data_IF_495322965822
#
_entry.id   IF_495322965822
#
_cell.length_a   1.000
_cell.length_b   1.000
_cell.length_c   1.000
_cell.angle_alpha   90.00
_cell.angle_beta   90.00
_cell.angle_gamma   90.00
#
_symmetry.space_group_name_H-M   'P 1'
#
loop_
_entity.id
_entity.type
_entity.pdbx_description
1 polymer ?
#
# COMPACT_ATOMS: atom_id res chain seq x y z
N UNK A 1 7.21 9.00 7.63
CA UNK A 1 7.27 9.48 6.11
C UNK A 1 5.67 9.10 6.15
N UNK A 2 5.04 9.48 4.65
CA UNK A 2 4.06 9.47 4.32
C UNK A 2 3.35 8.68 2.71
N UNK A 3 2.60 7.82 2.84
CA UNK A 3 2.07 6.91 1.91
C UNK A 3 2.04 7.25 0.66
N UNK A 4 1.78 8.26 0.44
CA UNK A 4 1.96 8.64 -1.13
C UNK A 4 3.20 9.22 -1.50
N UNK A 5 4.56 9.02 -0.45
CA UNK A 5 5.66 9.09 -0.68
C UNK A 5 6.33 7.87 -0.91
N UNK A 6 6.08 7.06 -0.17
CA UNK A 6 6.72 5.70 -0.23
C UNK A 6 5.94 5.28 -1.63
N UNK A 7 4.30 4.93 -1.44
CA UNK A 7 4.51 4.17 -2.95
C UNK A 7 5.04 5.25 -4.50
N UNK A 8 5.46 6.85 -4.25
CA UNK A 8 5.91 6.92 -5.58
C UNK A 8 7.48 6.51 -5.09
N UNK A 9 7.64 6.73 -4.08
CA UNK A 9 9.47 5.99 -4.16
C UNK A 9 9.43 4.13 -4.60
N UNK A 10 8.25 3.67 -3.81
CA UNK A 10 8.63 1.87 -4.49
C UNK A 10 8.29 1.98 -6.48
N UNK A 11 7.20 2.76 -6.79
CA UNK A 11 7.13 3.44 -8.54
C UNK A 11 8.16 3.78 -9.23
N UNK A 12 9.24 4.00 -8.72
CA UNK A 12 10.47 4.92 -8.87
C UNK A 12 11.57 3.82 -8.82
N UNK A 13 11.39 3.28 -8.06
CA UNK A 13 12.52 1.86 -7.88
C UNK A 13 12.08 0.89 -9.11
N UNK A 14 11.08 0.55 -9.05
CA UNK A 14 10.21 -0.59 -9.73
C UNK A 14 11.02 0.07 -11.53
N UNK A 15 10.63 1.32 -12.08
CA UNK A 15 11.29 1.66 -13.50
C UNK A 15 12.53 1.84 -13.54
N UNK A 16 13.01 1.37 -12.57
CA UNK A 16 14.88 2.29 -12.53
C UNK A 16 15.49 0.93 -12.61
N UNK A 17 14.69 -0.35 -12.24
CA UNK A 17 14.99 -1.69 -12.24
C UNK A 17 15.32 -2.55 -13.42
N UNK A 18 16.70 -2.90 -13.57
CA UNK A 18 16.73 -3.63 -14.86
C UNK A 18 16.24 -4.97 -15.15
N UNK A 19 16.51 -5.67 -16.26
CA UNK A 19 15.90 -6.97 -16.45
C UNK A 19 16.70 -7.79 -15.63
N UNK A 20 15.49 -9.56 -14.59
CA UNK A 20 16.57 -9.95 -14.08
C UNK A 20 17.13 -9.27 -12.72
N UNK A 21 16.79 -8.18 -12.45
CA UNK A 21 17.18 -7.88 -11.01
C UNK A 21 16.60 -8.73 -10.41
N UNK A 22 17.39 -9.27 -8.36
CA UNK A 22 16.88 -9.87 -7.57
C UNK A 22 16.59 -9.00 -6.22
N UNK A 23 15.89 -9.24 -6.02
CA UNK A 23 15.20 -8.13 -4.87
C UNK A 23 15.55 -8.78 -3.39
N UNK A 24 16.46 -8.35 -2.08
CA UNK A 24 16.38 -8.67 -1.14
C UNK A 24 15.69 -7.58 0.00
N UNK A 25 14.21 -8.32 0.49
CA UNK A 25 13.24 -7.51 1.34
C UNK A 25 14.35 -7.45 2.74
N UNK A 26 13.55 -6.74 3.80
CA UNK A 26 13.78 -7.20 4.94
C UNK A 26 13.31 -8.21 5.78
N UNK A 27 12.09 -8.82 4.71
CA UNK A 27 11.27 -9.41 5.29
C UNK A 27 10.60 -10.99 3.93
N UNK A 28 11.19 -11.79 4.32
CA UNK A 28 10.70 -12.96 3.04
C UNK A 28 11.72 -13.47 2.49
N UNK A 29 11.14 -14.26 1.47
CA UNK A 29 12.25 -14.69 0.14
C UNK A 29 12.72 -13.11 -0.39
N UNK A 30 13.86 -14.02 -1.07
CA UNK A 30 14.03 -13.59 -2.22
C UNK A 30 13.66 -13.41 -3.10
N UNK A 31 12.81 -12.14 -4.12
CA UNK A 31 11.77 -11.31 -4.52
C UNK A 31 12.60 -10.95 -5.83
N UNK A 32 11.22 -10.56 -6.99
CA UNK A 32 11.97 -10.31 -8.17
C UNK A 32 11.54 -9.01 -8.24
N UNK A 33 11.18 -8.63 -9.93
CA UNK A 33 10.65 -7.12 -10.23
C UNK A 33 8.97 -7.36 -10.42
N UNK A 34 8.77 -9.13 -10.69
CA UNK A 34 7.28 -8.69 -10.63
C UNK A 34 6.82 -9.00 -9.51
N UNK A 35 7.52 -9.19 -8.09
CA UNK A 35 7.07 -9.15 -6.67
C UNK A 35 6.57 -7.26 -6.37
N UNK A 36 8.11 -6.66 -6.48
CA UNK A 36 7.46 -5.53 -6.74
C UNK A 36 6.36 -4.94 -7.25
N UNK A 37 6.29 -5.11 -8.35
CA UNK A 37 5.58 -5.15 -9.05
C UNK A 37 4.05 -4.84 -8.84
N UNK A 38 3.74 -6.14 -7.97
CA UNK A 38 2.38 -6.79 -7.55
C UNK A 38 2.66 -6.15 -6.23
N UNK A 39 3.81 -5.69 -5.27
CA UNK A 39 3.68 -4.69 -4.31
C UNK A 39 3.28 -3.43 -4.25
N UNK A 40 4.00 -2.06 -5.30
CA UNK A 40 3.45 -1.30 -6.27
C UNK A 40 1.92 -1.29 -6.53
N UNK A 41 1.47 -2.50 -7.25
CA UNK A 41 0.13 -1.90 -7.43
C UNK A 41 -0.52 -2.30 -6.34
N UNK A 42 -0.58 -3.41 -5.17
CA UNK A 42 -1.12 -3.52 -3.91
C UNK A 42 -1.93 -1.89 -3.72
N UNK A 43 -0.18 -0.73 -3.46
CA UNK A 43 -0.47 0.03 -2.57
C UNK A 43 -1.50 0.95 -3.57
N UNK A 44 -0.95 1.30 -4.83
CA UNK A 44 -2.00 2.35 -5.40
C UNK A 44 -3.86 1.21 -5.48
N UNK A 45 -3.73 0.74 -5.80
CA UNK A 45 -4.92 -0.33 -5.37
C UNK A 45 -5.99 0.10 -4.05
N UNK A 46 -5.23 0.05 -3.20
CA UNK A 46 -5.34 -0.10 -1.56
C UNK A 46 -5.49 1.52 -1.15
N UNK A 47 -5.03 2.32 -1.47
CA UNK A 47 -4.41 3.51 -1.11
C UNK A 47 -5.41 4.50 -1.89
N UNK A 48 -6.15 4.80 -3.38
CA UNK A 48 -6.76 5.34 -3.67
C UNK A 48 -7.73 5.52 -3.37
N UNK A 49 -8.87 4.49 -3.06
CA UNK A 49 -9.76 4.24 -2.60
C UNK A 49 -10.43 4.74 -1.43
N UNK A 50 -9.10 4.76 -0.56
CA UNK A 50 -9.36 5.58 0.86
C UNK A 50 -9.01 6.94 0.68
N UNK A 51 -8.13 7.31 -0.60
CA UNK A 51 -7.95 8.49 -0.98
C UNK A 51 -9.34 9.27 -1.29
N UNK A 52 -10.17 8.37 -2.30
CA UNK A 52 -11.06 8.94 -2.60
C UNK A 52 -12.47 9.07 -1.82
N UNK A 53 -12.39 8.12 -0.83
CA UNK A 53 -13.20 8.31 0.31
C UNK A 53 -13.17 9.68 0.87
N UNK A 54 -12.43 10.00 1.51
CA UNK A 54 -11.71 10.84 2.01
C UNK A 54 -12.18 12.15 1.64
N UNK A 55 -11.93 12.38 0.15
CA UNK A 55 -12.88 13.31 -0.53
C UNK A 55 -13.79 13.55 -0.90
N UNK A 56 -14.92 12.78 -0.22
CA UNK A 56 -16.42 12.15 -0.06
C UNK A 56 -16.87 12.17 1.12
N UNK A 57 -15.72 13.16 2.48
CA UNK A 57 -16.18 13.00 3.55
C UNK A 57 -16.07 12.03 4.71
N UNK A 58 -15.65 10.57 4.03
CA UNK A 58 -15.93 9.36 4.81
C UNK A 58 -15.15 9.30 6.27
N UNK A 59 -15.00 8.74 7.09
CA UNK A 59 -14.65 8.68 8.49
C UNK A 59 -13.70 7.31 8.09
N UNK A 60 -13.30 7.33 8.91
CA UNK A 60 -12.05 6.10 9.28
C UNK A 60 -13.04 5.14 9.60
N UNK A 61 -13.76 4.92 10.34
CA UNK A 61 -14.74 3.75 10.82
C UNK A 61 -15.48 3.47 8.97
N UNK A 62 -15.79 4.28 8.61
CA UNK A 62 -16.74 4.24 6.93
C UNK A 62 -15.54 2.77 6.31
N UNK A 63 -14.26 3.74 6.41
CA UNK A 63 -13.38 3.01 5.49
C UNK A 63 -13.27 1.92 5.70
N UNK A 64 -13.00 1.42 7.37
CA UNK A 64 -12.60 0.12 7.32
C UNK A 64 -14.09 -0.66 7.47
N UNK A 65 -14.91 -0.39 7.79
CA UNK A 65 -15.91 -0.78 7.05
C UNK A 65 -16.22 -1.72 5.92
N UNK A 66 -16.11 -0.64 4.80
CA UNK A 66 -16.02 -0.53 3.51
C UNK A 66 -14.66 -2.23 3.04
N UNK A 67 -13.65 -1.44 3.85
CA UNK A 67 -12.31 -2.80 3.35
C UNK A 67 -11.32 -2.20 2.50
N UNK A 68 -10.90 -3.54 2.02
CA UNK A 68 -10.08 -3.57 0.51
C UNK A 68 -10.78 -4.81 -0.44
N UNK A 69 -10.19 -4.66 -1.51
CA UNK A 69 -10.51 -6.10 -2.39
C UNK A 69 -10.30 -7.22 -1.99
N UNK A 70 -10.97 -8.59 -1.68
CA UNK A 70 -10.58 -9.64 -0.93
C UNK A 70 -9.37 -10.53 -2.08
N UNK A 71 -8.96 -10.24 -2.70
CA UNK A 71 -7.62 -10.49 -3.35
C UNK A 71 -6.18 -9.76 -2.57
N UNK A 72 -6.71 -8.58 -1.65
CA UNK A 72 -5.41 -7.72 -0.72
C UNK A 72 -5.91 -8.54 0.68
N UNK A 73 -6.38 -9.63 0.77
CA UNK A 73 -6.60 -10.12 2.12
C UNK A 73 -5.11 -10.99 2.47
N UNK A 74 -4.54 -11.82 1.82
CA UNK A 74 -3.58 -12.60 2.20
C UNK A 74 -2.35 -11.47 1.87
N UNK A 75 -2.41 -9.82 2.24
CA UNK A 75 -1.28 -9.06 2.26
C UNK A 75 -1.50 -8.78 3.69
N UNK A 76 -2.43 -9.46 4.59
CA UNK A 76 -2.32 -9.06 6.29
C UNK A 76 -1.57 -9.80 6.80
N UNK A 77 -0.01 -9.66 7.10
CA UNK A 77 1.03 -10.02 7.22
C UNK A 77 1.65 -9.72 8.74
N UNK A 78 2.34 -10.50 10.02
CA UNK A 78 2.35 -10.27 10.79
C UNK A 78 1.22 -9.20 11.72
N UNK A 79 2.09 -7.89 11.77
CA UNK A 79 1.15 -6.90 12.97
C UNK A 79 0.14 -6.27 11.96
N UNK A 80 0.39 -6.17 11.15
CA UNK A 80 -0.13 -5.29 10.10
C UNK A 80 -1.55 -6.10 9.20
N UNK A 81 -2.82 -6.05 10.08
CA UNK A 81 -3.93 -6.63 9.22
C UNK A 81 -4.93 -5.13 8.04
N UNK A 82 -5.86 -5.96 7.68
CA UNK A 82 -6.80 -4.59 6.89
C UNK A 82 -6.70 -3.26 7.80
N UNK A 83 -7.52 -3.48 8.50
CA UNK A 83 -8.37 -2.17 9.71
C UNK A 83 -7.08 -1.75 10.05
N UNK A 84 -5.73 -1.92 10.34
CA UNK A 84 -4.93 -1.24 10.56
C UNK A 84 -3.65 -0.63 9.52
N UNK A 85 -3.46 -0.68 8.47
CA UNK A 85 -3.33 -1.16 7.47
C UNK A 85 -3.94 0.25 6.70
N UNK A 86 -5.64 0.32 6.88
CA UNK A 86 -6.34 1.44 6.36
C UNK A 86 -6.52 2.67 7.26
N UNK A 87 -6.19 2.23 8.69
CA UNK A 87 -5.94 3.60 9.71
C UNK A 87 -4.86 4.24 8.97
N UNK A 88 -3.44 3.41 8.93
CA UNK A 88 -2.31 3.98 8.45
C UNK A 88 -2.05 4.73 7.23
N UNK A 89 -2.71 4.63 6.24
CA UNK A 89 -2.88 5.26 4.95
C UNK A 89 -3.99 6.76 5.27
N UNK A 90 -5.09 6.13 6.36
CA UNK A 90 -6.10 7.67 6.16
C UNK A 90 -5.49 8.53 7.14
N UNK A 91 -4.26 8.12 7.72
CA UNK A 91 -3.73 8.86 9.50
C UNK A 91 -3.28 9.92 8.30
N UNK A 92 -2.32 8.88 7.33
CA UNK A 92 -1.07 9.45 6.39
C UNK A 92 -1.62 10.57 5.65
N UNK A 93 -2.97 10.22 4.97
CA UNK A 93 -3.11 11.45 3.84
C UNK A 93 -4.33 12.42 4.58
N UNK A 94 -4.83 12.32 5.94
CA UNK A 94 -5.10 13.57 6.24
C UNK A 94 -4.48 14.01 7.65
N UNK A 95 -3.56 13.97 7.84
CA UNK A 95 -1.97 14.46 8.61
C UNK A 95 -1.79 15.41 7.89
N UNK A 96 -2.24 16.61 7.72
CA UNK A 96 -1.57 18.07 7.29
C UNK A 96 -0.09 17.73 7.66
N UNK A 97 0.39 19.06 6.92
CA UNK A 97 1.68 19.73 7.19
C UNK A 97 2.17 20.21 8.03
#
# INVERSE_FOLDING_TARGET
GRVLGYQRNVTKILNALPEGAKIIPGHGPLGDKQDLQSFSTMLMETINPVRQAISQGKTLDQIKAAGVDEKYKAWAVGFINTPRWLQIVYNSLTSER
#
